data_IF_719863809369
#
_entry.id   IF_719863809369
#
_cell.length_a   1.000
_cell.length_b   1.000
_cell.length_c   1.000
_cell.angle_alpha   90.00
_cell.angle_beta   90.00
_cell.angle_gamma   90.00
#
_symmetry.space_group_name_H-M   'P 1'
#
loop_
_entity.id
_entity.type
_entity.pdbx_description
1 polymer ?
#
# COMPACT_ATOMS: atom_id res chain seq x y z
N UNK A 1 -16.37 -3.18 -6.79
CA UNK A 1 -16.61 -2.91 -5.63
C UNK A 1 -16.67 -4.51 -4.30
N UNK A 2 -17.44 -5.73 -5.46
CA UNK A 2 -18.20 -6.46 -4.46
C UNK A 2 -16.92 -7.74 -4.04
N UNK A 3 -16.10 -7.55 -5.40
CA UNK A 3 -14.69 -8.72 -5.55
C UNK A 3 -13.45 -8.25 -5.50
N UNK A 4 -13.26 -7.22 -5.00
CA UNK A 4 -12.37 -6.61 -4.54
C UNK A 4 -11.81 -6.85 -3.44
N UNK A 5 -12.53 -7.49 -2.60
CA UNK A 5 -12.38 -7.46 -1.20
C UNK A 5 -12.08 -6.46 0.22
N UNK A 6 -12.54 -5.29 -0.61
CA UNK A 6 -12.41 -4.06 -0.09
C UNK A 6 -13.43 -3.52 1.42
N UNK A 7 -14.61 -4.09 1.10
CA UNK A 7 -15.91 -4.36 1.70
C UNK A 7 -15.30 -4.98 3.54
N UNK A 8 -15.15 -6.31 2.93
CA UNK A 8 -15.08 -7.34 4.34
C UNK A 8 -14.45 -6.84 5.53
N UNK A 9 -15.12 -7.13 6.82
CA UNK A 9 -14.53 -6.61 8.11
C UNK A 9 -14.12 -4.85 8.20
N UNK A 10 -14.62 -4.10 7.27
CA UNK A 10 -14.24 -2.78 7.49
C UNK A 10 -15.73 -2.00 7.53
N UNK A 11 -15.75 -1.18 7.99
CA UNK A 11 -17.45 0.20 8.10
C UNK A 11 -18.08 0.49 6.77
N UNK A 12 -18.94 -0.06 6.63
CA UNK A 12 -19.70 0.46 5.30
C UNK A 12 -19.85 1.51 4.75
N UNK A 13 -19.89 2.65 6.21
CA UNK A 13 -20.22 4.04 6.19
C UNK A 13 -19.41 4.72 5.19
N UNK A 14 -17.71 4.68 5.46
CA UNK A 14 -16.89 5.05 4.54
C UNK A 14 -16.58 4.56 3.15
N UNK A 15 -17.11 3.51 3.16
CA UNK A 15 -17.36 2.64 1.47
C UNK A 15 -18.35 3.51 0.84
N UNK A 16 -19.34 3.55 1.58
CA UNK A 16 -20.41 4.25 1.03
C UNK A 16 -19.98 5.96 0.20
N UNK A 17 -19.46 6.56 1.45
CA UNK A 17 -18.99 7.82 1.06
C UNK A 17 -17.96 7.76 0.41
N UNK A 18 -16.86 6.65 0.32
CA UNK A 18 -15.99 6.72 -1.09
C UNK A 18 -16.81 6.41 -2.54
N UNK A 19 -17.47 5.43 -2.66
CA UNK A 19 -18.39 5.38 -3.73
C UNK A 19 -19.36 6.48 -3.94
N UNK A 20 -19.72 7.09 -3.31
CA UNK A 20 -20.50 8.12 -3.54
C UNK A 20 -19.91 9.40 -4.54
N UNK A 21 -18.96 9.78 -3.80
CA UNK A 21 -17.38 10.34 -4.26
C UNK A 21 -17.04 10.35 -6.08
N UNK A 22 -17.01 8.64 -5.87
CA UNK A 22 -16.20 8.28 -7.00
C UNK A 22 -17.81 8.49 -8.46
N UNK A 23 -18.69 7.93 -7.80
CA UNK A 23 -20.19 7.99 -8.94
C UNK A 23 -19.81 9.28 -9.12
N UNK A 24 -20.20 10.70 -8.22
CA UNK A 24 -20.26 11.93 -8.78
C UNK A 24 -19.20 12.57 -9.44
N UNK A 25 -17.96 11.97 -9.64
CA UNK A 25 -16.87 12.26 -9.97
C UNK A 25 -17.27 11.29 -12.18
N UNK A 26 -17.70 10.09 -12.07
CA UNK A 26 -18.13 9.26 -13.19
C UNK A 26 -19.28 10.22 -13.98
N UNK A 27 -20.09 10.57 -13.21
CA UNK A 27 -21.15 11.35 -13.95
C UNK A 27 -21.20 12.50 -14.17
N UNK A 28 -20.04 13.34 -13.79
CA UNK A 28 -19.72 15.07 -13.65
C UNK A 28 -20.47 16.20 -12.88
N UNK A 29 -20.80 15.52 -11.94
CA UNK A 29 -21.47 16.01 -10.53
C UNK A 29 -20.48 16.24 -9.35
N UNK A 30 -20.23 17.72 -9.91
CA UNK A 30 -19.25 18.64 -8.73
C UNK A 30 -19.96 18.32 -7.53
N UNK A 31 -19.26 18.02 -6.41
CA UNK A 31 -19.32 17.41 -5.26
C UNK A 31 -18.22 17.66 -5.04
N UNK A 32 -18.40 18.29 -3.20
CA UNK A 32 -16.40 18.06 -2.30
C UNK A 32 -16.37 17.56 -1.53
N UNK A 33 -15.59 16.15 -0.91
CA UNK A 33 -15.56 16.13 0.15
C UNK A 33 -16.06 16.17 1.32
N UNK A 34 -16.07 17.53 1.80
CA UNK A 34 -16.68 17.76 2.52
C UNK A 34 -18.22 17.42 2.89
N UNK A 35 -19.02 17.76 1.79
CA UNK A 35 -20.03 17.47 1.44
C UNK A 35 -20.98 16.02 1.58
N UNK A 36 -19.74 15.56 0.64
CA UNK A 36 -20.08 13.97 1.19
C UNK A 36 -20.37 13.07 2.42
N UNK A 37 -19.10 13.99 3.19
CA UNK A 37 -18.76 13.35 4.86
C UNK A 37 -19.98 14.09 5.16
N UNK A 38 -21.04 14.94 5.73
CA UNK A 38 -21.50 16.01 6.37
C UNK A 38 -22.85 14.74 5.69
N UNK A 39 -22.97 14.05 4.93
CA UNK A 39 -24.23 13.29 4.70
C UNK A 39 -23.70 11.55 5.22
N UNK A 40 -22.92 11.13 4.86
CA UNK A 40 -22.54 10.33 5.53
C UNK A 40 -22.44 10.25 6.89
N UNK A 41 -21.79 11.35 7.43
CA UNK A 41 -21.23 11.33 9.03
C UNK A 41 -19.70 10.33 9.34
N UNK A 42 -19.02 10.46 8.30
CA UNK A 42 -17.44 9.86 8.82
C UNK A 42 -16.62 10.58 8.48
N UNK A 43 -15.43 10.88 9.05
CA UNK A 43 -14.03 11.82 9.21
C UNK A 43 -13.83 11.76 7.29
N UNK A 44 -13.04 13.06 7.21
CA UNK A 44 -12.52 13.04 5.50
C UNK A 44 -11.27 12.02 5.81
N UNK A 45 -10.73 11.84 6.31
CA UNK A 45 -9.43 10.84 6.68
C UNK A 45 -10.00 9.28 6.26
N UNK A 46 -11.00 9.21 6.55
CA UNK A 46 -11.61 7.70 6.35
C UNK A 46 -12.03 7.38 5.02
N UNK A 47 -12.44 8.37 4.13
CA UNK A 47 -12.99 8.67 2.96
C UNK A 47 -11.58 8.84 1.88
N UNK A 48 -10.84 9.41 2.33
CA UNK A 48 -9.58 9.41 1.09
C UNK A 48 -8.68 8.38 1.50
N UNK A 49 -8.71 7.62 3.13
CA UNK A 49 -8.19 6.25 2.72
C UNK A 49 -8.90 4.93 2.41
N UNK A 50 -10.38 5.03 2.11
CA UNK A 50 -11.21 3.66 0.88
C UNK A 50 -10.60 4.31 -0.89
N UNK A 51 -10.38 5.51 -0.87
CA UNK A 51 -10.41 6.42 -2.16
C UNK A 51 -8.70 5.61 -2.57
N UNK A 52 -7.88 6.03 -1.82
CA UNK A 52 -6.29 5.53 -1.68
C UNK A 52 -6.24 4.06 -1.97
N UNK A 53 -6.74 3.34 -1.06
CA UNK A 53 -7.29 1.61 -1.22
C UNK A 53 -7.88 1.21 -2.50
N UNK A 54 -8.82 1.89 -3.32
CA UNK A 54 -9.51 1.42 -4.49
C UNK A 54 -8.63 2.09 -5.64
N UNK A 55 -7.89 2.55 -5.18
CA UNK A 55 -6.56 3.29 -6.38
C UNK A 55 -5.28 2.09 -6.36
N UNK A 56 -5.30 1.27 -5.45
CA UNK A 56 -4.60 -0.14 -5.22
C UNK A 56 -5.07 -0.87 -5.84
N UNK A 57 -6.28 -1.09 -6.37
CA UNK A 57 -7.03 -2.25 -6.70
C UNK A 57 -6.65 -2.28 -8.52
N UNK A 58 -6.89 -3.62 -9.43
CA UNK A 58 -6.77 -3.32 -10.64
C UNK A 58 -8.36 -2.24 -11.39
N UNK A 59 -9.42 -2.50 -10.51
CA UNK A 59 -10.70 -1.82 -10.53
C UNK A 59 -10.08 -0.55 -11.03
N UNK A 60 -9.52 0.61 -10.33
CA UNK A 60 -8.99 1.59 -10.25
C UNK A 60 -8.31 2.23 -11.69
N UNK A 61 -7.74 1.09 -12.76
CA UNK A 61 -6.88 1.29 -14.05
C UNK A 61 -7.93 0.82 -14.51
N UNK A 62 -9.09 0.57 -14.68
CA UNK A 62 -10.72 0.71 -15.87
C UNK A 62 -11.21 2.16 -15.99
N UNK A 63 -11.51 1.83 -17.06
CA UNK A 63 -12.09 3.66 -17.91
C UNK A 63 -13.76 3.25 -17.05
N UNK A 64 -14.32 4.47 -17.30
CA UNK A 64 -15.65 4.56 -16.44
C UNK A 64 -16.68 2.99 -17.44
N UNK A 65 -16.58 3.34 -18.52
CA UNK A 65 -17.59 2.33 -19.52
C UNK A 65 -16.92 0.98 -19.24
N UNK A 66 -15.38 0.72 -19.17
CA UNK A 66 -15.00 -0.71 -18.74
C UNK A 66 -15.52 -1.14 -17.17
N UNK A 67 -15.56 -0.13 -16.44
CA UNK A 67 -16.17 -0.44 -14.88
C UNK A 67 -17.91 -0.89 -14.95
N UNK A 68 -18.38 -0.22 -15.70
CA UNK A 68 -20.00 -0.94 -15.55
C UNK A 68 -19.75 -2.12 -16.65
N UNK A 69 -19.21 -2.64 -17.68
CA UNK A 69 -19.40 -3.60 -18.28
C UNK A 69 -18.29 -5.12 -18.31
N UNK A 70 -17.45 -4.42 -17.12
CA UNK A 70 -16.39 -5.48 -17.08
C UNK A 70 -16.92 -5.97 -15.66
N UNK A 71 -16.64 -7.32 -15.46
CA UNK A 71 -16.86 -8.24 -14.01
C UNK A 71 -15.56 -8.54 -14.09
N UNK A 72 -14.54 -8.53 -12.97
CA UNK A 72 -13.32 -8.76 -12.33
C UNK A 72 -13.56 -10.06 -12.59
N UNK A 73 -12.45 -10.96 -12.80
CA UNK A 73 -12.63 -12.30 -12.89
C UNK A 73 -11.60 -12.70 -11.63
N UNK A 74 -10.71 -12.17 -10.75
CA UNK A 74 -9.58 -12.20 -9.63
C UNK A 74 -10.65 -11.59 -8.31
N UNK A 75 -10.54 -12.13 -7.64
CA UNK A 75 -10.64 -11.41 -6.20
C UNK A 75 -9.22 -11.17 -5.48
N UNK A 76 -9.47 -9.70 -5.42
CA UNK A 76 -8.34 -9.00 -4.25
C UNK A 76 -7.84 -9.34 -3.08
N UNK A 77 -6.71 -9.56 -2.55
CA UNK A 77 -6.45 -9.69 -0.86
C UNK A 77 -7.31 -8.43 -0.37
N UNK A 78 -7.94 -9.09 1.34
CA UNK A 78 -7.88 -7.70 2.08
C UNK A 78 -6.70 -7.11 2.45
N UNK A 79 -6.66 -5.86 2.31
CA UNK A 79 -5.59 -4.42 2.70
C UNK A 79 -4.74 -5.01 3.46
N UNK A 80 -5.68 -5.64 5.24
CA UNK A 80 -4.98 -6.17 5.81
C UNK A 80 -4.01 -7.29 5.69
N UNK A 81 -4.13 -8.44 4.66
CA UNK A 81 -3.32 -8.86 4.24
C UNK A 81 -1.81 -8.39 3.01
N UNK A 82 -2.41 -7.48 2.53
CA UNK A 82 -1.44 -6.68 1.75
C UNK A 82 -0.20 -5.57 2.48
N UNK A 83 -1.02 -5.27 3.89
CA UNK A 83 -0.40 -4.15 4.84
C UNK A 83 0.96 -5.29 5.58
N UNK A 84 0.35 -6.41 6.02
CA UNK A 84 1.18 -7.66 6.54
C UNK A 84 1.59 -8.24 6.01
N UNK A 85 2.06 -8.78 4.53
CA UNK A 85 3.15 -9.19 3.56
C UNK A 85 3.58 -7.74 3.05
N UNK A 86 3.62 -6.26 3.14
CA UNK A 86 4.48 -5.38 3.08
C UNK A 86 5.37 -5.26 3.99
N UNK A 87 5.00 -5.26 5.10
CA UNK A 87 5.66 -5.18 6.68
C UNK A 87 6.82 -5.42 6.98
N UNK A 88 6.37 -7.17 6.71
CA UNK A 88 7.12 -8.52 6.64
C UNK A 88 8.33 -8.22 5.37
N UNK A 89 7.92 -7.96 3.73
CA UNK A 89 8.96 -7.94 3.55
C UNK A 89 10.16 -6.23 3.59
N UNK A 90 9.62 -5.52 4.17
CA UNK A 90 10.41 -4.24 4.61
C UNK A 90 11.07 -4.58 5.68
N UNK A 91 10.48 -5.15 6.63
CA UNK A 91 11.51 -6.37 7.78
C UNK A 91 12.96 -6.89 7.35
N UNK A 92 12.52 -7.50 6.40
CA UNK A 92 13.51 -8.41 5.78
C UNK A 92 14.73 -7.92 5.22
N UNK A 93 14.47 -7.08 4.73
CA UNK A 93 15.28 -5.99 3.69
C UNK A 93 16.30 -4.90 4.78
N UNK A 94 15.46 -4.76 6.09
CA UNK A 94 16.16 -4.18 6.90
C UNK A 94 17.23 -4.98 7.64
N UNK A 95 17.10 -6.33 7.96
CA UNK A 95 18.02 -7.50 7.89
C UNK A 95 19.16 -7.66 7.37
N UNK A 96 18.69 -8.09 6.35
CA UNK A 96 19.67 -7.86 4.88
C UNK A 96 20.67 -6.94 4.98
N UNK A 97 20.14 -5.71 5.48
CA UNK A 97 20.73 -4.60 5.34
C UNK A 97 21.80 -4.52 5.98
N UNK A 98 21.26 -5.09 7.53
CA UNK A 98 22.26 -4.80 8.86
C UNK A 98 23.13 -5.99 8.65
N UNK A 99 23.23 -7.14 8.09
CA UNK A 99 23.88 -8.33 7.97
C UNK A 99 25.04 -7.75 6.61
N UNK A 100 24.65 -6.95 6.08
CA UNK A 100 25.39 -6.42 5.16
C UNK A 100 26.70 -5.23 5.18
N UNK A 101 25.90 -4.55 6.40
CA UNK A 101 27.11 -3.77 7.47
C UNK A 101 27.81 -4.53 7.91
N UNK A 102 27.30 -5.76 8.70
CA UNK A 102 28.15 -6.73 9.74
C UNK A 102 29.79 -6.73 9.17
N UNK A 103 28.78 -7.83 7.92
CA UNK A 103 30.04 -8.47 7.29
C UNK A 103 30.92 -7.90 6.43
N UNK A 104 30.85 -6.27 5.85
CA UNK A 104 31.27 -5.04 5.46
C UNK A 104 32.64 -5.25 6.48
N UNK A 105 31.74 -4.76 8.08
CA UNK A 105 32.58 -4.06 9.32
C UNK A 105 33.39 -5.41 9.65
N UNK A 106 33.29 -6.71 9.31
CA UNK A 106 34.25 -7.54 9.81
C UNK A 106 35.12 -7.88 8.25
N UNK A 107 34.93 -7.66 7.27
CA UNK A 107 35.64 -7.34 6.42
C UNK A 107 36.92 -6.33 6.20
N UNK A 108 36.41 -5.30 6.27
CA UNK A 108 37.03 -3.90 6.87
C UNK A 108 37.99 -4.36 7.85
N UNK A 109 37.78 -4.75 8.87
CA UNK A 109 38.49 -4.81 9.96
C UNK A 109 39.91 -6.12 9.82
N UNK A 110 39.12 -7.16 9.08
CA UNK A 110 40.10 -8.05 8.35
C UNK A 110 41.55 -7.65 7.85
N UNK A 111 41.10 -6.70 6.75
CA UNK A 111 41.79 -5.97 6.12
C UNK A 111 43.15 -4.88 6.80
N UNK A 112 42.20 -4.23 7.48
CA UNK A 112 43.03 -3.71 7.93
C UNK A 112 43.71 -3.67 9.16
N UNK A 113 43.48 -5.12 10.18
CA UNK A 113 44.32 -5.83 11.11
C UNK A 113 45.61 -6.71 10.79
N UNK A 114 45.37 -7.57 9.24
CA UNK A 114 46.09 -8.68 9.22
C UNK A 114 47.19 -7.72 7.89
N UNK A 115 47.14 -6.56 7.43
CA UNK A 115 48.33 -6.33 6.09
C UNK A 115 49.50 -5.58 6.90
N UNK A 116 49.57 -5.01 8.37
CA UNK A 116 50.80 -4.91 8.94
C UNK A 116 51.34 -6.39 9.29
N UNK A 117 50.85 -7.03 9.65
CA UNK A 117 51.56 -8.16 10.45
C UNK A 117 52.20 -9.23 8.87
N UNK A 118 52.51 -8.78 7.57
CA UNK A 118 52.79 -9.25 6.20
C UNK A 118 53.54 -8.53 5.76
N UNK A 119 54.02 -7.07 6.75
CA UNK A 119 55.14 -6.71 5.78
C UNK A 119 56.07 -5.96 7.38
N UNK A 120 56.08 -6.60 8.56
CA UNK A 120 57.00 -6.86 10.10
C UNK A 120 57.18 -8.46 9.68
N UNK A 121 58.03 -8.68 8.48
CA UNK A 121 59.18 -9.91 8.82
C UNK A 121 60.93 -9.73 8.13
N UNK A 122 61.66 -9.75 9.36
CA UNK A 122 62.70 -8.95 9.00
C UNK A 122 63.74 -9.41 7.57
#
# INVERSE_FOLDING_TARGET
MKRDWIATGRRPTGLCGAALLLAARCFNFNRTVADVVHVVHISEAVVRKRLDEFSQTPSSALTIDEFATIDLEHCEDPPAFREARRKARELQLQKEEEALKEIEAEVFLSVHLKLPSLLASP
#
